data_IF_122800916462
#
_entry.id   IF_122800916462
#
_cell.length_a   1.000
_cell.length_b   1.000
_cell.length_c   1.000
_cell.angle_alpha   90.00
_cell.angle_beta   90.00
_cell.angle_gamma   90.00
#
_symmetry.space_group_name_H-M   'P 1'
#
loop_
_entity.id
_entity.type
_entity.pdbx_description
1 polymer ?
#
# COMPACT_ATOMS: atom_id res chain seq x y z
N UNK A 1 -15.93 -22.96 22.23
CA UNK A 1 -16.09 -22.40 20.99
C UNK A 1 -17.32 -23.16 20.38
N UNK A 2 -18.31 -22.80 20.13
CA UNK A 2 -19.21 -23.37 19.03
C UNK A 2 -19.12 -23.47 17.34
N UNK A 3 -19.04 -24.47 16.95
CA UNK A 3 -19.07 -24.42 15.45
C UNK A 3 -20.39 -23.63 14.95
N UNK A 4 -20.00 -22.80 13.58
CA UNK A 4 -21.38 -22.02 13.05
C UNK A 4 -21.97 -23.48 12.41
N UNK A 5 -23.36 -23.59 12.57
CA UNK A 5 -24.72 -24.19 12.14
C UNK A 5 -24.00 -24.57 10.90
N UNK A 6 -23.44 -23.60 9.90
CA UNK A 6 -22.77 -24.14 8.31
C UNK A 6 -21.69 -25.51 8.29
N UNK A 7 -20.84 -25.00 9.50
CA UNK A 7 -19.44 -26.27 9.89
C UNK A 7 -20.25 -27.79 9.68
N UNK A 8 -21.48 -27.34 11.05
CA UNK A 8 -22.20 -28.55 11.52
C UNK A 8 -22.74 -29.39 10.53
N UNK A 9 -23.76 -28.63 9.39
CA UNK A 9 -24.11 -29.28 8.11
C UNK A 9 -23.25 -29.93 7.31
N UNK A 10 -21.99 -29.29 6.91
CA UNK A 10 -20.74 -29.90 5.91
C UNK A 10 -20.52 -31.06 6.62
N UNK A 11 -20.17 -31.16 7.96
CA UNK A 11 -19.40 -32.31 8.52
C UNK A 11 -20.63 -33.50 8.29
N UNK A 12 -21.76 -33.08 8.65
CA UNK A 12 -22.75 -34.05 8.72
C UNK A 12 -22.96 -35.02 7.48
N UNK A 13 -22.93 -33.56 6.26
CA UNK A 13 -22.93 -34.38 4.54
C UNK A 13 -22.13 -35.02 4.57
N UNK A 14 -20.68 -34.78 4.96
CA UNK A 14 -19.56 -35.64 4.83
C UNK A 14 -19.56 -37.00 5.58
N UNK A 15 -20.11 -37.37 6.75
CA UNK A 15 -20.79 -38.37 7.55
C UNK A 15 -21.74 -39.34 6.58
N UNK A 16 -22.85 -38.90 6.27
CA UNK A 16 -23.89 -39.28 5.34
C UNK A 16 -22.98 -40.27 4.06
N UNK A 17 -22.11 -39.57 3.92
CA UNK A 17 -21.11 -40.09 2.34
C UNK A 17 -21.59 -39.34 1.24
N UNK A 18 -21.69 -38.06 1.65
CA UNK A 18 -22.44 -37.28 0.09
C UNK A 18 -21.23 -36.81 -0.08
N UNK A 19 -20.94 -35.99 -1.51
CA UNK A 19 -19.84 -35.43 -1.79
C UNK A 19 -19.38 -34.24 -1.08
N UNK A 20 -18.30 -33.69 -0.25
CA UNK A 20 -17.43 -32.67 0.30
C UNK A 20 -18.03 -31.12 -0.38
N UNK A 21 -18.79 -30.67 0.38
CA UNK A 21 -18.98 -29.18 -0.51
C UNK A 21 -17.63 -28.44 -0.59
N UNK A 22 -16.26 -28.43 0.14
CA UNK A 22 -15.07 -27.74 -0.12
C UNK A 22 -14.55 -28.17 -1.29
N UNK A 23 -15.11 -29.87 -2.28
CA UNK A 23 -14.16 -29.97 -3.38
C UNK A 23 -15.04 -29.12 -4.08
N UNK A 24 -16.33 -28.58 -4.63
CA UNK A 24 -17.03 -28.17 -5.31
C UNK A 24 -16.83 -26.67 -5.19
N UNK A 25 -15.72 -25.66 -4.26
CA UNK A 25 -15.69 -24.40 -3.84
C UNK A 25 -15.12 -23.61 -5.17
N UNK A 26 -15.97 -22.89 -5.27
CA UNK A 26 -14.74 -21.98 -6.60
C UNK A 26 -13.47 -21.36 -6.14
N UNK A 27 -12.74 -21.02 -7.15
CA UNK A 27 -11.26 -20.88 -6.54
C UNK A 27 -10.91 -18.98 -6.06
N UNK A 28 -11.93 -18.56 -6.75
CA UNK A 28 -12.56 -17.28 -6.03
C UNK A 28 -12.19 -16.86 -4.32
N UNK A 29 -12.46 -18.37 -3.26
CA UNK A 29 -12.72 -18.23 -2.44
C UNK A 29 -11.30 -18.13 -1.34
N UNK A 30 -10.10 -18.46 -2.55
CA UNK A 30 -8.47 -18.40 -2.20
C UNK A 30 -8.14 -17.12 -2.47
N UNK A 31 -8.72 -16.57 -3.15
CA UNK A 31 -8.20 -14.95 -3.83
C UNK A 31 -9.02 -14.06 -3.17
N UNK A 32 -7.97 -13.20 -2.83
CA UNK A 32 -8.54 -11.91 -2.19
C UNK A 32 -8.96 -11.23 -3.32
N UNK A 33 -10.24 -11.11 -3.65
CA UNK A 33 -10.68 -10.37 -4.67
C UNK A 33 -11.11 -8.82 -4.40
N UNK A 34 -10.56 -8.20 -3.35
CA UNK A 34 -10.51 -6.85 -3.17
C UNK A 34 -9.81 -5.61 -3.76
N UNK A 35 -10.62 -4.54 -4.15
CA UNK A 35 -10.02 -3.93 -5.28
C UNK A 35 -8.77 -3.00 -4.54
N UNK A 36 -8.32 -1.67 -5.21
CA UNK A 36 -7.34 -0.93 -4.99
C UNK A 36 -7.33 -0.70 -3.23
N UNK A 37 -6.19 -1.20 -2.77
CA UNK A 37 -6.10 -1.02 -1.40
C UNK A 37 -4.64 0.62 -1.15
N UNK A 38 -4.77 1.19 -0.46
CA UNK A 38 -3.56 2.14 -0.04
C UNK A 38 -2.86 1.47 0.50
N UNK A 39 -1.71 1.92 0.63
CA UNK A 39 -0.37 1.56 1.04
C UNK A 39 -0.65 1.48 2.89
N UNK A 40 -0.07 0.11 3.06
CA UNK A 40 -0.05 0.35 4.81
C UNK A 40 1.17 1.30 5.50
N UNK A 41 0.69 1.32 7.06
CA UNK A 41 1.65 2.58 7.66
C UNK A 41 3.16 1.67 7.09
N UNK A 42 2.89 0.33 7.20
CA UNK A 42 4.65 -0.26 6.84
C UNK A 42 5.00 -0.28 5.83
N UNK A 43 4.49 -0.55 4.93
CA UNK A 43 4.94 0.05 3.24
C UNK A 43 5.05 1.42 2.69
N UNK A 44 4.69 2.40 3.59
CA UNK A 44 4.84 3.29 3.41
C UNK A 44 5.92 4.30 4.13
N UNK A 45 5.90 3.93 4.83
CA UNK A 45 7.08 4.13 5.92
C UNK A 45 8.31 3.24 5.36
N UNK A 46 8.61 2.03 4.52
CA UNK A 46 9.69 1.37 4.11
C UNK A 46 9.93 1.71 2.79
N UNK A 47 9.15 2.83 2.20
CA UNK A 47 8.64 3.20 0.81
C UNK A 47 10.21 4.35 0.67
N UNK A 48 11.27 3.79 -0.17
CA UNK A 48 11.95 4.84 -0.96
C UNK A 48 11.75 5.30 -2.30
N UNK A 49 11.05 6.56 -1.95
CA UNK A 49 10.42 7.06 -3.14
C UNK A 49 11.21 7.79 -3.84
N UNK A 50 12.17 9.14 -2.98
CA UNK A 50 13.67 9.13 -3.86
C UNK A 50 14.68 9.00 -3.14
N UNK A 51 15.45 8.56 -3.82
CA UNK A 51 16.38 8.41 -3.50
C UNK A 51 17.98 9.44 -3.43
N UNK A 52 16.99 9.49 -2.25
CA UNK A 52 18.40 10.62 -1.65
C UNK A 52 19.94 9.65 -1.61
N UNK A 53 20.67 10.06 -2.10
CA UNK A 53 22.10 9.42 -1.83
C UNK A 53 22.50 9.73 -0.20
N UNK A 54 22.52 8.59 0.60
CA UNK A 54 23.10 9.35 2.24
C UNK A 54 24.69 9.70 2.02
N UNK A 55 24.26 11.32 1.98
CA UNK A 55 25.17 11.87 1.62
C UNK A 55 26.48 11.92 3.05
N UNK A 56 27.43 11.28 3.08
CA UNK A 56 28.53 11.40 4.22
C UNK A 56 28.59 12.55 4.91
N UNK A 57 28.23 13.92 4.07
CA UNK A 57 28.19 15.20 4.39
C UNK A 57 27.38 15.54 4.03
N UNK A 58 26.27 16.23 5.32
CA UNK A 58 24.75 16.53 4.98
C UNK A 58 24.51 17.72 3.88
N UNK A 59 24.74 17.94 3.29
CA UNK A 59 24.18 18.84 2.11
C UNK A 59 23.78 18.65 1.07
N UNK A 60 22.69 17.72 0.31
CA UNK A 60 22.24 17.72 -1.19
C UNK A 60 20.67 17.86 -0.47
N UNK A 61 20.24 19.02 -0.17
CA UNK A 61 18.72 19.60 -0.03
C UNK A 61 18.78 20.78 -1.19
N UNK A 62 18.26 20.19 -2.51
CA UNK A 62 17.99 21.22 -2.97
C UNK A 62 16.68 22.13 -3.06
N UNK A 63 16.74 22.77 -1.75
CA UNK A 63 15.44 24.19 -2.04
C UNK A 63 15.66 25.32 -2.58
N UNK A 64 14.82 25.21 -3.81
CA UNK A 64 14.72 26.53 -4.43
C UNK A 64 13.84 27.58 -3.83
N UNK A 65 14.49 28.72 -2.68
CA UNK A 65 13.83 29.69 -2.37
C UNK A 65 13.95 30.92 -3.49
N UNK A 66 12.90 31.12 -4.16
CA UNK A 66 12.75 32.77 -4.71
C UNK A 66 12.68 33.75 -3.39
N UNK A 67 13.78 33.99 -3.24
CA UNK A 67 14.08 35.12 -1.91
C UNK A 67 14.83 36.52 -2.57
N UNK A 68 14.55 37.45 -2.76
CA UNK A 68 14.99 38.72 -2.96
C UNK A 68 16.19 39.16 -4.03
N UNK A 69 16.45 38.29 -5.06
CA UNK A 69 17.25 38.76 -6.38
C UNK A 69 16.38 39.32 -7.28
N UNK A 70 15.24 39.20 -7.27
CA UNK A 70 14.32 39.90 -8.92
C UNK A 70 14.53 41.59 -8.92
N UNK A 71 14.00 42.49 -7.55
CA UNK A 71 14.45 43.27 -7.78
C UNK A 71 15.51 44.43 -7.50
N UNK A 72 16.66 43.47 -7.69
CA UNK A 72 18.20 44.59 -7.82
C UNK A 72 18.85 44.09 -8.90
N UNK A 73 17.70 43.11 -9.69
CA UNK A 73 17.92 42.73 -11.19
C UNK A 73 17.49 43.83 -11.84
N UNK A 74 16.56 44.48 -11.57
CA UNK A 74 15.74 45.38 -12.49
C UNK A 74 16.02 46.74 -12.58
N UNK A 75 16.44 47.19 -11.50
CA UNK A 75 16.92 48.56 -11.04
C UNK A 75 18.40 48.87 -11.57
N UNK A 76 19.08 47.67 -11.67
CA UNK A 76 20.72 48.08 -12.54
C UNK A 76 20.48 47.65 -13.82
N UNK A 77 19.47 47.46 -14.58
CA UNK A 77 19.03 47.63 -16.33
C UNK A 77 18.83 48.45 -16.48
N UNK A 78 18.19 49.58 -15.81
CA UNK A 78 17.44 50.97 -16.30
C UNK A 78 18.74 52.11 -15.83
N UNK A 79 19.86 52.33 -15.52
CA UNK A 79 20.68 52.66 -15.55
C UNK A 79 21.70 52.72 -16.34
#
# INVERSE_FOLDING_TARGET
>A
MAESKAKKQRNKQIREGKRNPELSRSPFVFADLRTRKTKTKLEQMNKQKYKDRASAYGDEGSFYFPGESVFLAMVKKIS
#
